data_IF_562810179486
#
_entry.id   IF_562810179486
#
_cell.length_a   1.000
_cell.length_b   1.000
_cell.length_c   1.000
_cell.angle_alpha   90.00
_cell.angle_beta   90.00
_cell.angle_gamma   90.00
#
_symmetry.space_group_name_H-M   'P 1'
#
loop_
_entity.id
_entity.type
_entity.pdbx_description
1 polymer ?
#
# COMPACT_ATOMS: atom_id res chain seq x y z
N UNK A 1 8.44 8.94 -1.46
CA UNK A 1 6.90 9.82 -1.72
C UNK A 1 5.89 9.96 -0.30
N UNK A 2 5.39 10.66 -0.38
CA UNK A 2 4.21 10.85 0.72
C UNK A 2 3.25 9.73 0.80
N UNK A 3 3.07 9.21 2.29
CA UNK A 3 2.41 8.31 2.22
C UNK A 3 0.93 8.63 2.06
N UNK A 4 0.26 9.34 1.80
CA UNK A 4 -0.86 9.88 1.42
C UNK A 4 -1.31 9.76 -0.25
N UNK A 5 0.12 9.64 -0.83
CA UNK A 5 0.28 9.87 -2.38
C UNK A 5 -0.33 8.10 -2.55
N UNK A 6 0.75 7.08 -1.91
CA UNK A 6 0.60 5.54 -1.57
C UNK A 6 -1.17 5.15 -1.38
N UNK A 7 -1.42 5.69 -0.25
CA UNK A 7 -2.59 5.19 -0.04
C UNK A 7 -3.78 5.34 -0.73
N UNK A 8 -3.39 6.65 -1.74
CA UNK A 8 -4.84 6.59 -2.61
C UNK A 8 -4.64 6.00 -3.67
N UNK A 9 -3.31 6.10 -4.10
CA UNK A 9 -2.63 4.85 -5.41
C UNK A 9 -3.62 3.27 -4.68
N UNK A 10 -3.35 2.68 -3.94
CA UNK A 10 -3.95 1.88 -3.38
C UNK A 10 -5.59 1.69 -3.35
N UNK A 11 -6.22 2.31 -3.00
CA UNK A 11 -7.44 2.88 -2.99
C UNK A 11 -8.20 2.84 -4.28
N UNK A 12 -7.59 3.26 -5.01
CA UNK A 12 -7.80 3.06 -7.13
C UNK A 12 -7.77 2.30 -7.31
N UNK A 13 -6.93 1.32 -7.01
CA UNK A 13 -6.82 -0.23 -7.38
C UNK A 13 -7.42 -1.40 -6.34
N UNK A 14 -8.44 -0.74 -6.02
CA UNK A 14 -9.57 -1.32 -4.78
C UNK A 14 -9.26 -2.32 -3.68
N UNK A 15 -7.63 -1.89 -3.37
CA UNK A 15 -7.27 -2.52 -1.84
C UNK A 15 -7.66 -1.72 -1.03
N UNK A 16 -8.10 -2.35 0.16
CA UNK A 16 -8.45 -2.05 1.53
C UNK A 16 -7.64 -1.96 2.84
N UNK A 17 -7.85 -0.79 3.40
CA UNK A 17 -7.66 -1.35 4.80
C UNK A 17 -8.12 -2.54 5.58
N UNK A 18 -7.39 -3.29 5.82
CA UNK A 18 -7.93 -4.27 6.60
C UNK A 18 -7.71 -4.43 8.25
N UNK A 19 -6.80 -3.82 8.42
CA UNK A 19 -6.23 -3.57 10.15
C UNK A 19 -5.26 -2.53 10.25
N UNK A 20 -5.90 -1.52 11.54
CA UNK A 20 -4.90 -0.42 11.66
C UNK A 20 -3.83 -1.15 12.87
N UNK A 21 -2.37 -0.85 13.01
CA UNK A 21 -1.65 -1.37 13.94
C UNK A 21 -0.70 -0.37 14.37
N UNK A 22 0.13 -0.16 14.98
CA UNK A 22 0.91 1.08 15.37
C UNK A 22 2.27 1.49 14.66
N UNK A 23 2.68 0.75 14.08
CA UNK A 23 3.44 0.99 12.97
C UNK A 23 3.22 0.71 11.83
N UNK A 24 2.47 0.22 11.60
CA UNK A 24 1.65 -0.35 10.23
C UNK A 24 0.68 -0.71 10.55
N UNK A 25 0.19 0.23 8.90
CA UNK A 25 -1.18 -0.75 8.85
C UNK A 25 -1.51 -1.75 7.85
N UNK A 26 -1.88 -2.63 7.66
CA UNK A 26 -2.57 -3.72 7.22
C UNK A 26 -3.34 -3.64 6.19
N UNK A 27 -2.88 -3.81 4.97
CA UNK A 27 -3.94 -3.53 3.01
C UNK A 27 -4.03 -4.75 2.73
N UNK A 28 -4.83 -5.41 2.58
CA UNK A 28 -5.51 -5.90 1.51
C UNK A 28 -5.67 -5.65 0.25
N UNK A 29 -5.82 -6.38 -1.23
CA UNK A 29 -6.24 -6.71 -2.30
C UNK A 29 -7.11 -7.82 -2.13
N UNK A 30 -8.68 -7.41 -1.96
CA UNK A 30 -9.76 -8.65 -2.11
C UNK A 30 -9.67 -8.90 -3.18
N UNK A 31 -9.72 -8.78 -4.76
CA UNK A 31 -9.46 -9.09 -5.71
C UNK A 31 -8.22 -10.74 -5.60
N UNK A 32 -7.48 -10.65 -5.10
CA UNK A 32 -6.36 -11.34 -5.25
C UNK A 32 -6.09 -12.23 -4.05
N UNK A 33 -6.76 -11.66 -2.77
CA UNK A 33 -6.13 -12.32 -1.71
C UNK A 33 -4.80 -11.53 -0.80
N UNK A 34 -4.49 -11.12 -1.84
CA UNK A 34 -2.43 -10.34 -0.97
C UNK A 34 -2.95 -9.84 0.28
N UNK A 35 -2.16 -9.38 0.89
CA UNK A 35 -2.17 -8.56 2.16
C UNK A 35 -0.69 -8.15 2.28
N UNK A 36 -0.47 -6.86 2.42
CA UNK A 36 0.75 -6.19 2.54
C UNK A 36 1.18 -4.90 3.91
N UNK A 37 2.20 -4.97 4.42
CA UNK A 37 2.33 -3.91 5.75
C UNK A 37 2.59 -2.49 4.84
N UNK A 38 1.93 -1.91 5.24
CA UNK A 38 2.29 -0.10 4.94
C UNK A 38 2.60 0.81 6.05
N UNK A 39 3.87 1.64 6.10
CA UNK A 39 4.30 1.95 7.18
C UNK A 39 3.48 3.45 7.42
N UNK A 40 3.48 3.59 8.39
CA UNK A 40 2.36 4.87 9.03
C UNK A 40 2.97 6.06 9.02
N UNK A 41 4.60 6.17 9.09
CA UNK A 41 5.39 7.65 9.21
C UNK A 41 5.21 8.32 7.33
N UNK A 42 5.11 9.32 7.30
CA UNK A 42 5.15 10.49 6.60
C UNK A 42 5.43 10.27 5.14
N UNK A 43 6.74 9.69 5.30
CA UNK A 43 7.47 9.66 3.72
C UNK A 43 7.88 8.16 3.53
N UNK A 44 7.72 7.57 2.57
CA UNK A 44 7.54 6.24 2.13
C UNK A 44 8.99 5.88 1.17
N UNK A 45 9.73 5.64 1.05
CA UNK A 45 10.71 4.99 0.17
C UNK A 45 10.30 4.50 -1.12
N UNK A 46 10.63 5.39 -2.05
CA UNK A 46 9.70 4.87 -4.03
C UNK A 46 10.10 3.59 -4.07
N UNK A 47 11.04 2.94 -3.60
CA UNK A 47 11.26 1.47 -3.76
C UNK A 47 10.45 0.14 -2.81
N UNK A 48 10.42 1.28 -1.74
CA UNK A 48 9.43 0.44 -1.09
C UNK A 48 7.85 0.00 -1.43
N UNK A 49 7.94 1.58 -1.83
CA UNK A 49 6.35 2.03 -2.45
C UNK A 49 5.84 1.06 -3.16
N UNK A 50 6.88 0.63 -4.32
CA UNK A 50 6.91 -0.21 -5.63
C UNK A 50 6.50 -1.20 -5.06
N UNK A 51 7.43 -2.12 -4.25
CA UNK A 51 7.49 -3.21 -3.49
C UNK A 51 5.83 -3.80 -3.02
N UNK A 52 5.27 -2.60 -1.90
CA UNK A 52 4.23 -2.62 -1.66
C UNK A 52 2.98 -2.92 -2.88
N UNK A 53 2.93 -2.20 -3.67
CA UNK A 53 2.72 -2.00 -5.13
C UNK A 53 2.63 -3.62 -5.76
N UNK A 54 3.62 -4.24 -5.72
CA UNK A 54 3.66 -5.66 -6.51
C UNK A 54 2.78 -6.88 -5.23
N UNK A 55 3.68 -6.66 -4.33
CA UNK A 55 2.67 -7.70 -3.05
C UNK A 55 1.11 -7.77 -3.16
N UNK A 56 0.96 -6.66 -3.08
CA UNK A 56 -0.86 -6.23 -3.34
C UNK A 56 -1.08 -6.66 -5.08
N UNK A 57 -0.44 -7.32 -6.15
CA UNK A 57 -0.79 -7.40 -7.36
C UNK A 57 -1.59 -6.19 -7.93
N UNK A 58 -0.53 -5.03 -8.10
CA UNK A 58 -0.92 -3.70 -8.35
C UNK A 58 -0.10 -2.96 -9.22
N UNK A 59 -0.46 -2.44 -10.07
CA UNK A 59 0.55 -1.26 -11.47
C UNK A 59 1.43 -0.40 -10.05
N UNK A 60 2.63 -0.60 -10.76
CA UNK A 60 3.87 0.33 -9.68
C UNK A 60 3.22 1.93 -9.44
N UNK A 61 3.61 2.25 -8.15
CA UNK A 61 2.81 4.01 -8.18
C UNK A 61 4.04 4.78 -9.28
N UNK A 62 3.61 5.54 -9.87
CA UNK A 62 5.30 6.77 -10.53
C UNK A 62 5.57 6.13 -11.51
N UNK A 63 4.65 4.91 -12.43
CA UNK A 63 5.54 4.39 -13.59
C UNK A 63 4.53 4.96 -14.32
#
# INVERSE_FOLDING_TARGET
MKRTALLRHLRKHGCVLKREGRSHSLWTNPTTGEVEAVPRHTEIPNRLARKICRGLSIPEIGK
#
